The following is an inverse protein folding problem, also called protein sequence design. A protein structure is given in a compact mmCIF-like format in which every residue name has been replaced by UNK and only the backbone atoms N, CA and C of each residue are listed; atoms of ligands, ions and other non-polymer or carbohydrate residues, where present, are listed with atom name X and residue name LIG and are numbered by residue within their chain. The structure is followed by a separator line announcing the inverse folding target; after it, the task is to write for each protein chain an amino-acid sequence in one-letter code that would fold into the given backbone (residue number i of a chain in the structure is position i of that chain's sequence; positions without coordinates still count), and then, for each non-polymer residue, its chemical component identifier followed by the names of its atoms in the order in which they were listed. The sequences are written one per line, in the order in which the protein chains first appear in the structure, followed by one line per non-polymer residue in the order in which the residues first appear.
data_IF_727795478311
#
_entry.id   IF_727795478311
#
_cell.length_a   1.000
_cell.length_b   1.000
_cell.length_c   1.000
_cell.angle_alpha   90.00
_cell.angle_beta   90.00
_cell.angle_gamma   90.00
#
_symmetry.space_group_name_H-M   'P 1'
#
loop_
_entity.id
_entity.type
_entity.pdbx_description
1 polymer ?
#
# COMPACT_ATOMS: atom_id res chain seq x y z
N UNK A 1 43.15 -15.00 19.44
CA UNK A 1 42.26 -16.09 19.08
C UNK A 1 42.54 -16.09 17.79
N UNK A 2 43.26 -17.29 17.37
CA UNK A 2 43.15 -18.09 15.71
C UNK A 2 42.08 -18.12 15.23
N UNK A 3 41.68 -17.46 13.90
CA UNK A 3 40.79 -18.30 13.16
C UNK A 3 41.30 -19.90 12.78
N UNK A 4 39.17 -20.60 13.18
CA UNK A 4 39.66 -21.81 13.29
C UNK A 4 40.30 -22.75 11.25
N UNK A 5 40.77 -23.40 10.83
CA UNK A 5 41.39 -23.81 9.68
C UNK A 5 40.23 -23.90 8.74
N UNK A 6 40.42 -23.44 7.61
CA UNK A 6 39.57 -23.83 6.73
C UNK A 6 38.84 -24.99 6.53
N UNK A 7 38.05 -25.36 5.99
CA UNK A 7 36.94 -26.61 6.12
C UNK A 7 37.92 -27.33 4.59
N UNK A 8 38.24 -28.94 4.56
CA UNK A 8 38.79 -29.55 3.94
C UNK A 8 38.09 -29.71 2.02
N UNK A 9 38.51 -29.19 1.30
CA UNK A 9 37.85 -28.89 -0.06
C UNK A 9 37.03 -29.47 -0.41
N UNK A 10 37.06 -30.90 -0.14
CA UNK A 10 35.63 -32.08 -0.27
C UNK A 10 34.87 -32.31 0.50
N UNK A 11 34.90 -31.51 1.86
CA UNK A 11 33.01 -30.89 2.03
C UNK A 11 32.82 -29.77 1.91
N UNK A 12 33.42 -28.80 1.25
CA UNK A 12 33.09 -27.79 0.59
C UNK A 12 32.16 -28.45 -1.25
N UNK A 13 32.68 -29.03 -1.32
CA UNK A 13 32.19 -29.60 -2.41
C UNK A 13 30.44 -30.93 -2.12
N UNK A 14 30.76 -31.66 -0.89
CA UNK A 14 29.39 -31.92 -0.34
C UNK A 14 28.62 -31.38 -0.05
N UNK A 15 28.89 -29.90 0.84
CA UNK A 15 27.75 -29.07 1.21
C UNK A 15 27.45 -28.52 -0.55
N UNK A 16 28.04 -28.40 -1.16
CA UNK A 16 27.48 -27.14 -2.21
C UNK A 16 26.62 -27.89 -3.07
N UNK A 17 27.30 -29.44 -3.08
CA UNK A 17 26.61 -30.23 -3.63
C UNK A 17 24.77 -30.70 -3.18
N UNK A 18 24.71 -30.61 -2.00
CA UNK A 18 23.98 -31.20 -1.02
C UNK A 18 22.60 -29.73 -1.25
N UNK A 19 23.16 -28.41 -1.11
CA UNK A 19 22.66 -26.93 -0.98
C UNK A 19 21.40 -27.39 -2.79
N UNK A 20 22.41 -27.48 -3.57
CA UNK A 20 22.37 -28.09 -5.07
C UNK A 20 21.09 -28.86 -5.19
N UNK A 21 21.41 -29.30 -4.73
CA UNK A 21 20.47 -30.93 -4.82
C UNK A 21 19.18 -30.40 -4.03
N UNK A 22 19.24 -30.09 -3.08
CA UNK A 22 17.64 -29.59 -2.12
C UNK A 22 17.33 -28.32 -3.23
N UNK A 23 17.82 -27.61 -3.43
CA UNK A 23 17.48 -26.09 -4.44
C UNK A 23 16.53 -26.54 -5.56
N UNK A 24 16.94 -27.42 -6.11
CA UNK A 24 16.80 -28.28 -7.72
C UNK A 24 15.10 -28.62 -6.95
N UNK A 25 15.60 -29.95 -5.96
CA UNK A 25 14.22 -30.25 -5.53
C UNK A 25 12.98 -29.70 -5.33
N UNK A 26 13.01 -28.48 -4.88
CA UNK A 26 11.83 -27.41 -4.65
C UNK A 26 11.35 -26.43 -5.67
N UNK A 27 12.54 -26.42 -6.88
CA UNK A 27 11.75 -25.70 -8.38
C UNK A 27 11.17 -27.01 -8.64
N UNK A 28 11.40 -28.43 -8.56
CA UNK A 28 11.02 -29.13 -9.27
C UNK A 28 9.43 -29.53 -8.85
N UNK A 29 9.61 -29.63 -7.32
CA UNK A 29 7.96 -29.30 -6.55
C UNK A 29 7.01 -28.53 -6.90
N UNK A 30 7.44 -26.96 -6.81
CA UNK A 30 7.25 -25.71 -7.67
C UNK A 30 6.86 -26.17 -8.82
N UNK A 31 7.19 -26.56 -9.91
CA UNK A 31 6.79 -26.32 -11.66
C UNK A 31 5.92 -28.01 -11.32
N UNK A 32 5.99 -28.61 -10.45
CA UNK A 32 5.30 -29.98 -10.38
C UNK A 32 3.27 -29.88 -10.22
N UNK A 33 3.59 -28.67 -9.04
CA UNK A 33 2.78 -28.26 -8.82
C UNK A 33 1.32 -27.36 -9.54
N UNK A 34 2.25 -26.87 -9.83
CA UNK A 34 1.65 -25.32 -11.29
C UNK A 34 1.36 -26.35 -12.64
N UNK A 35 2.10 -27.37 -12.76
CA UNK A 35 1.80 -28.14 -14.03
C UNK A 35 0.28 -29.08 -14.09
N UNK A 36 0.61 -29.18 -13.11
CA UNK A 36 -0.81 -30.70 -12.50
C UNK A 36 -2.41 -29.59 -11.92
N UNK A 37 -2.19 -28.06 -11.77
CA UNK A 37 -3.13 -27.36 -11.66
C UNK A 37 -3.83 -26.70 -12.69
N UNK A 38 -2.59 -26.59 -13.91
CA UNK A 38 -3.30 -25.75 -14.95
C UNK A 38 -2.76 -23.89 -14.90
N UNK A 39 -1.45 -23.94 -13.68
CA UNK A 39 -1.24 -22.85 -13.22
C UNK A 39 -2.77 -22.70 -12.15
N UNK A 40 -3.36 -23.17 -12.15
CA UNK A 40 -4.74 -22.57 -10.83
C UNK A 40 -4.16 -22.62 -9.63
N UNK A 41 -3.20 -23.07 -9.27
CA UNK A 41 -2.44 -23.71 -7.63
C UNK A 41 -1.02 -23.37 -7.91
N UNK A 42 -1.12 -22.70 -6.47
CA UNK A 42 0.41 -21.97 -6.50
C UNK A 42 0.99 -22.55 -5.16
N UNK A 43 2.00 -22.52 -4.50
CA UNK A 43 3.15 -23.17 -3.26
C UNK A 43 3.49 -21.78 -2.62
N UNK A 44 2.73 -21.87 -1.42
CA UNK A 44 2.84 -20.64 -0.36
C UNK A 44 3.69 -21.37 1.11
N UNK A 45 4.83 -21.08 1.42
CA UNK A 45 4.92 -21.10 2.44
C UNK A 45 5.91 -19.96 3.60
N UNK A 46 4.74 -19.92 4.57
CA UNK A 46 4.81 -18.86 4.94
C UNK A 46 4.96 -17.56 4.33
N UNK A 47 5.87 -16.54 4.61
CA UNK A 47 6.26 -15.20 3.49
C UNK A 47 6.41 -15.34 2.32
N UNK A 48 6.62 -16.33 2.01
CA UNK A 48 7.34 -17.20 1.07
C UNK A 48 6.36 -17.58 -0.39
N UNK A 49 6.07 -16.89 -1.04
CA UNK A 49 5.43 -17.45 -2.39
C UNK A 49 6.41 -17.57 -3.52
N UNK A 50 5.62 -18.15 -4.33
CA UNK A 50 6.18 -19.23 -5.42
C UNK A 50 7.11 -19.22 -5.98
N UNK A 51 6.92 -17.13 -6.53
CA UNK A 51 7.93 -16.71 -7.32
C UNK A 51 9.37 -16.08 -6.54
N UNK A 52 8.74 -16.12 -5.12
CA UNK A 52 9.85 -15.79 -4.26
C UNK A 52 10.80 -17.08 -3.44
N UNK A 53 10.29 -18.18 -3.88
CA UNK A 53 10.78 -19.40 -3.61
C UNK A 53 11.52 -19.76 -4.40
N UNK A 54 10.98 -19.65 -6.10
CA UNK A 54 11.47 -20.17 -7.28
C UNK A 54 13.08 -18.97 -7.20
N UNK A 55 12.81 -17.94 -7.09
CA UNK A 55 14.10 -17.13 -7.09
C UNK A 55 15.13 -17.31 -6.51
N UNK A 56 14.83 -17.84 -5.17
CA UNK A 56 15.59 -17.96 -3.91
C UNK A 56 16.14 -19.07 -4.53
N UNK A 57 15.78 -20.20 -4.66
CA UNK A 57 16.50 -21.35 -4.93
C UNK A 57 16.86 -21.53 -6.43
N UNK A 58 16.46 -20.97 -7.11
CA UNK A 58 17.61 -20.66 -8.44
C UNK A 58 18.87 -19.93 -7.79
N UNK A 59 19.09 -19.01 -7.24
CA UNK A 59 20.37 -18.39 -6.08
C UNK A 59 20.89 -19.29 -5.77
N UNK A 60 20.16 -19.80 -4.81
CA UNK A 60 20.78 -21.02 -3.94
C UNK A 60 21.84 -22.32 -5.25
N UNK A 61 21.04 -22.46 -6.18
CA UNK A 61 21.49 -23.13 -7.21
C UNK A 61 22.72 -22.85 -8.01
N UNK A 62 22.70 -21.33 -8.21
CA UNK A 62 23.82 -21.17 -8.94
C UNK A 62 24.76 -20.56 -8.20
N UNK A 63 24.65 -20.03 -7.38
CA UNK A 63 25.41 -20.00 -6.10
C UNK A 63 26.61 -20.91 -5.80
N UNK A 64 25.36 -22.35 -5.84
CA UNK A 64 26.37 -23.58 -4.87
C UNK A 64 26.93 -24.29 -6.09
N UNK A 65 26.75 -23.56 -7.41
CA UNK A 65 27.21 -24.57 -8.61
C UNK A 65 28.57 -23.73 -9.47
N UNK A 66 28.58 -22.30 -9.09
CA UNK A 66 29.42 -21.81 -8.55
C UNK A 66 30.44 -22.19 -7.63
N UNK A 67 30.17 -22.30 -6.57
CA UNK A 67 31.08 -22.78 -5.69
C UNK A 67 31.60 -23.85 -5.55
N UNK A 68 31.24 -24.74 -6.19
CA UNK A 68 30.91 -26.09 -7.01
C UNK A 68 32.28 -26.58 -7.82
N UNK A 69 32.12 -25.62 -8.72
CA UNK A 69 33.20 -25.63 -9.54
C UNK A 69 34.31 -24.72 -9.53
N UNK A 70 34.33 -24.21 -8.56
CA UNK A 70 35.97 -23.10 -8.04
C UNK A 70 36.50 -24.19 -7.14
N UNK A 71 35.69 -24.87 -6.58
CA UNK A 71 36.43 -26.11 -5.44
C UNK A 71 36.71 -27.14 -5.88
N UNK A 72 36.82 -27.86 -7.37
CA UNK A 72 37.00 -28.98 -8.11
C UNK A 72 38.54 -28.35 -9.24
N UNK A 73 39.52 -29.32 -8.32
CA UNK A 73 41.10 -29.34 -9.47
C UNK A 73 40.66 -30.22 -10.86
N UNK A 74 40.32 -29.05 -12.12
CA UNK A 74 40.45 -29.85 -12.86
C UNK A 74 41.74 -29.79 -14.19
N UNK A 75 41.68 -30.94 -14.76
CA UNK A 75 43.12 -31.14 -15.76
C UNK A 75 43.01 -30.16 -16.43
N UNK A 76 44.24 -29.33 -17.71
CA UNK A 76 44.40 -28.86 -18.22
C UNK A 76 43.17 -28.34 -19.40
N UNK A 77 43.15 -29.93 -19.78
CA UNK A 77 42.41 -29.68 -20.79
C UNK A 77 40.85 -29.57 -20.73
N UNK A 78 40.23 -29.69 -19.72
CA UNK A 78 39.28 -29.35 -18.88
C UNK A 78 38.63 -27.69 -18.30
N UNK A 79 39.90 -27.16 -18.31
CA UNK A 79 40.04 -25.73 -18.16
C UNK A 79 38.43 -24.43 -18.92
N UNK A 80 39.00 -24.84 -20.09
CA UNK A 80 37.80 -24.01 -20.92
C UNK A 80 36.58 -24.21 -20.76
N UNK A 81 36.45 -25.78 -20.32
CA UNK A 81 34.29 -25.72 -19.99
C UNK A 81 34.46 -25.54 -18.55
N UNK A 82 35.53 -25.57 -17.93
CA UNK A 82 35.30 -25.04 -16.29
C UNK A 82 35.06 -23.47 -16.55
N UNK A 83 36.30 -22.93 -16.78
CA UNK A 83 35.98 -21.18 -17.04
C UNK A 83 34.17 -20.76 -17.93
N UNK A 84 33.63 -21.61 -19.00
CA UNK A 84 32.57 -21.48 -19.73
C UNK A 84 31.56 -22.02 -18.77
N UNK A 85 31.29 -22.77 -17.79
CA UNK A 85 30.39 -23.21 -16.54
C UNK A 85 30.46 -22.15 -15.23
N UNK A 86 31.58 -21.59 -15.01
CA UNK A 86 31.40 -20.67 -13.89
C UNK A 86 31.07 -19.40 -14.51
N UNK A 87 31.50 -18.84 -15.96
CA UNK A 87 30.90 -17.46 -16.23
C UNK A 87 29.10 -17.64 -16.48
N UNK A 88 28.80 -18.62 -16.91
CA UNK A 88 27.01 -19.37 -17.31
C UNK A 88 26.78 -19.05 -15.89
N UNK A 89 27.31 -19.71 -14.55
CA UNK A 89 26.68 -19.74 -13.36
C UNK A 89 26.95 -18.54 -12.97
N UNK A 90 27.30 -17.73 -12.97
CA UNK A 90 27.70 -16.01 -12.60
C UNK A 90 26.50 -15.12 -13.18
N UNK A 91 26.76 -15.54 -14.42
CA UNK A 91 25.48 -14.45 -15.15
C UNK A 91 23.78 -14.86 -14.72
N UNK A 92 23.77 -16.35 -14.65
CA UNK A 92 22.70 -16.59 -14.09
C UNK A 92 21.98 -16.69 -12.41
N UNK A 93 23.01 -16.57 -12.05
CA UNK A 93 23.39 -15.84 -10.76
C UNK A 93 22.78 -14.20 -10.50
N UNK A 94 23.53 -13.76 -11.26
CA UNK A 94 23.45 -12.26 -11.40
C UNK A 94 21.96 -11.90 -12.11
N UNK A 95 21.29 -12.62 -12.67
CA UNK A 95 20.14 -12.67 -13.20
C UNK A 95 18.59 -12.82 -12.38
N UNK A 96 19.62 -13.63 -11.34
CA UNK A 96 18.55 -13.93 -10.79
C UNK A 96 19.00 -13.07 -9.26
N UNK A 97 19.95 -13.17 -9.32
CA UNK A 97 19.61 -11.77 -8.10
C UNK A 97 19.12 -10.39 -8.20
N UNK A 98 19.47 -10.09 -9.45
CA UNK A 98 18.24 -9.25 -10.28
C UNK A 98 16.97 -9.12 -9.88
N UNK A 99 16.34 -9.85 -10.28
CA UNK A 99 15.28 -10.47 -10.68
C UNK A 99 14.79 -10.23 -8.85
N UNK A 100 15.42 -11.09 -7.80
CA UNK A 100 14.76 -10.99 -6.27
C UNK A 100 15.01 -9.42 -5.85
N UNK A 101 15.70 -8.55 -6.51
CA UNK A 101 15.65 -7.27 -6.23
C UNK A 101 13.92 -6.34 -6.39
N UNK A 102 13.02 -7.34 -7.23
CA UNK A 102 11.97 -7.14 -8.15
C UNK A 102 10.37 -7.93 -6.76
N UNK A 103 11.10 -8.53 -5.56
CA UNK A 103 10.46 -9.25 -5.10
C UNK A 103 10.51 -9.64 -3.73
N UNK A 104 11.37 -8.23 -2.91
CA UNK A 104 11.51 -8.02 -1.86
C UNK A 104 10.74 -7.88 -0.43
N UNK A 105 9.89 -6.98 -0.74
CA UNK A 105 8.51 -6.90 -0.26
C UNK A 105 7.58 -7.77 -0.53
N UNK A 106 7.12 -8.97 -0.02
CA UNK A 106 5.64 -9.66 -0.04
C UNK A 106 5.46 -9.87 1.12
N UNK A 107 4.36 -9.30 1.78
CA UNK A 107 3.73 -9.76 3.43
C UNK A 107 2.64 -10.78 2.84
N UNK A 108 2.19 -11.47 3.46
CA UNK A 108 1.37 -12.59 3.47
C UNK A 108 0.32 -12.53 4.96
N UNK A 109 -0.81 -12.27 4.65
CA UNK A 109 -1.60 -12.17 5.49
C UNK A 109 -2.98 -12.36 5.66
N UNK A 110 -3.39 -13.28 7.08
CA UNK A 110 -4.31 -14.29 6.42
C UNK A 110 -5.97 -13.57 6.74
N UNK A 111 -6.53 -13.55 6.41
CA UNK A 111 -7.90 -12.80 6.01
C UNK A 111 -8.81 -13.22 7.18
N UNK A 112 -9.05 -12.92 8.18
CA UNK A 112 -9.96 -12.93 9.54
C UNK A 112 -10.96 -11.91 9.68
N UNK A 113 -12.12 -13.27 9.91
CA UNK A 113 -13.37 -12.72 10.50
C UNK A 113 -13.65 -12.98 11.87
N UNK A 114 -13.96 -11.70 12.70
CA UNK A 114 -14.13 -11.97 14.16
C UNK A 114 -12.95 -12.54 14.60
N UNK A 115 -11.42 -12.41 14.48
CA UNK A 115 -10.44 -13.22 14.87
C UNK A 115 -10.45 -14.50 14.89
N UNK A 116 -11.00 -15.05 13.80
CA UNK A 116 -11.60 -16.00 13.28
C UNK A 116 -10.22 -16.84 11.85
N UNK A 117 -9.43 -17.15 11.07
CA UNK A 117 -8.70 -17.89 10.03
C UNK A 117 -10.23 -17.94 9.07
N UNK A 118 -10.06 -17.57 8.15
CA UNK A 118 -11.51 -17.72 6.75
C UNK A 118 -10.85 -18.63 5.84
N UNK A 119 -9.71 -19.39 5.94
CA UNK A 119 -9.01 -19.74 4.99
C UNK A 119 -8.36 -19.43 3.31
N UNK A 120 -8.51 -17.98 3.45
CA UNK A 120 -7.94 -17.21 2.85
C UNK A 120 -6.84 -16.46 3.04
N UNK A 121 -5.63 -15.98 2.60
CA UNK A 121 -4.73 -15.63 2.71
C UNK A 121 -4.52 -14.58 1.60
N UNK A 122 -4.11 -13.01 1.89
CA UNK A 122 -3.44 -11.95 0.86
C UNK A 122 -2.01 -12.13 1.09
N UNK A 123 -1.54 -12.10 -0.32
CA UNK A 123 -0.01 -12.02 -0.33
C UNK A 123 0.16 -10.48 -1.29
N UNK A 124 0.74 -9.56 -0.41
CA UNK A 124 0.56 -8.37 -0.81
C UNK A 124 1.94 -8.21 -1.51
N UNK A 125 2.61 -7.31 -2.41
CA UNK A 125 3.68 -7.24 -2.51
C UNK A 125 3.61 -5.59 -2.88
N UNK A 126 4.68 -4.44 -2.43
CA UNK A 126 5.27 -3.33 -2.92
C UNK A 126 6.39 -3.68 -3.70
N UNK A 127 6.25 -2.57 -4.71
CA UNK A 127 7.46 -2.41 -5.54
C UNK A 127 7.56 -0.69 -5.85
N UNK A 128 8.50 -0.09 -5.82
CA UNK A 128 9.05 1.43 -6.02
C UNK A 128 7.68 2.04 -5.57
N UNK A 129 6.46 2.12 -6.31
CA UNK A 129 5.19 2.98 -5.83
C UNK A 129 4.18 2.38 -5.88
N UNK A 130 3.99 1.13 -6.53
CA UNK A 130 3.04 0.37 -6.71
C UNK A 130 2.90 -0.64 -5.78
N UNK A 131 1.60 -1.15 -5.57
CA UNK A 131 1.38 -2.01 -4.55
C UNK A 131 0.48 -3.30 -5.22
N UNK A 132 0.49 -4.82 -4.97
CA UNK A 132 -0.41 -5.18 -5.49
C UNK A 132 -0.77 -6.28 -4.66
N UNK A 133 -1.58 -6.67 -4.50
CA UNK A 133 -2.91 -8.29 -3.71
C UNK A 133 -3.15 -8.94 -4.61
N UNK A 134 -2.37 -10.24 -3.84
CA UNK A 134 -3.15 -11.70 -4.64
C UNK A 134 -3.90 -12.43 -3.60
N UNK A 135 -5.11 -12.64 -3.35
CA UNK A 135 -5.71 -13.41 -2.90
C UNK A 135 -5.95 -14.43 -2.87
N UNK A 136 -5.65 -15.69 -2.30
CA UNK A 136 -5.41 -17.06 -2.94
C UNK A 136 -6.31 -17.80 -1.56
N UNK A 137 -6.82 -18.68 -1.73
CA UNK A 137 -7.38 -19.50 -1.27
C UNK A 137 -6.59 -20.70 -0.46
N UNK A 138 -6.59 -21.16 0.49
CA UNK A 138 -5.83 -22.36 1.35
C UNK A 138 -6.64 -23.47 0.29
N UNK A 139 -6.24 -24.24 0.11
CA UNK A 139 -6.34 -25.84 -0.36
C UNK A 139 -5.48 -26.77 0.19
N UNK A 140 -4.87 -26.58 1.66
CA UNK A 140 -4.14 -27.45 1.97
C UNK A 140 -2.79 -27.11 2.80
N UNK A 141 -2.16 -27.22 3.41
CA UNK A 141 -1.23 -26.84 4.44
C UNK A 141 -0.17 -26.24 3.79
N UNK A 142 -0.04 -25.99 2.13
CA UNK A 142 1.12 -25.59 1.45
C UNK A 142 0.62 -25.03 0.34
N UNK A 143 -0.30 -25.72 -0.41
CA UNK A 143 -1.38 -25.17 -1.35
C UNK A 143 -2.44 -24.52 -1.33
N UNK A 144 -2.04 -23.62 -2.31
CA UNK A 144 -2.96 -22.21 -2.31
C UNK A 144 -3.24 -22.13 -3.78
N UNK A 145 -4.86 -21.72 -4.02
CA UNK A 145 -5.08 -21.60 -5.77
C UNK A 145 -5.66 -20.23 -5.42
N UNK A 146 -5.15 -19.60 -6.57
CA UNK A 146 -5.64 -17.66 -6.65
C UNK A 146 -7.23 -17.72 -6.72
N UNK A 147 -8.29 -17.06 -6.21
CA UNK A 147 -9.19 -16.37 -6.44
C UNK A 147 -9.47 -14.43 -6.39
N UNK A 148 -8.79 -14.25 -6.27
CA UNK A 148 -8.74 -12.64 -6.76
C UNK A 148 -7.59 -11.66 -6.92
N UNK A 149 -7.50 -10.69 -7.04
CA UNK A 149 -6.32 -9.85 -7.01
C UNK A 149 -6.87 -8.60 -6.70
N UNK A 150 -6.08 -7.62 -6.02
CA UNK A 150 -6.10 -6.15 -5.13
C UNK A 150 -5.01 -5.45 -6.23
N UNK A 151 -5.14 -3.81 -5.87
CA UNK A 151 -3.89 -3.33 -6.30
C UNK A 151 -4.34 -2.21 -5.64
N UNK A 152 -2.92 -1.33 -5.33
CA UNK A 152 -3.26 -0.27 -4.56
C UNK A 152 -1.65 0.57 -5.24
N UNK A 153 -1.98 1.95 -5.17
CA UNK A 153 -1.04 2.98 -5.03
C UNK A 153 -0.14 3.05 -4.22
N UNK A 154 1.09 3.71 -4.60
CA UNK A 154 2.36 4.14 -3.44
C UNK A 154 2.78 3.25 -2.41
N UNK A 155 2.56 1.67 -2.99
CA UNK A 155 3.29 0.58 -2.14
C UNK A 155 2.64 0.44 -0.94
N UNK A 156 1.07 0.99 -1.08
CA UNK A 156 0.04 0.61 0.21
C UNK A 156 -0.35 -0.94 0.22
N UNK A 157 -0.07 -1.32 1.58
CA UNK A 157 -0.46 -3.15 1.61
C UNK A 157 -1.78 -2.80 2.94
N UNK A 158 -2.70 -3.20 2.06
CA UNK A 158 -3.85 -2.77 3.50
C UNK A 158 -4.28 -3.68 4.22
N UNK A 159 -3.93 -5.26 4.06
CA UNK A 159 -4.07 -6.33 4.45
C UNK A 159 -3.01 -6.53 5.44
N UNK A 160 -1.81 -6.25 5.47
CA UNK A 160 -0.71 -6.45 6.45
C UNK A 160 -0.89 -5.56 7.28
N UNK A 161 -1.49 -3.85 7.06
CA UNK A 161 -1.56 -3.06 8.04
C UNK A 161 -2.96 -3.11 8.85
N UNK A 162 -3.57 -4.17 8.51
CA UNK A 162 -4.79 -4.50 9.18
C UNK A 162 -5.45 -3.26 9.02
N UNK A 163 -5.67 -2.54 7.61
CA UNK A 163 -6.63 -1.82 6.85
C UNK A 163 -7.86 -2.62 5.85
N UNK A 164 -8.10 -3.72 6.31
CA UNK A 164 -9.30 -4.16 6.12
C UNK A 164 -10.95 -4.38 6.82
N UNK A 165 -11.90 -4.90 6.68
CA UNK A 165 -12.89 -5.66 7.65
C UNK A 165 -13.77 -6.19 6.22
N UNK A 166 -14.36 -7.89 7.36
CA UNK A 166 -14.77 -8.88 6.52
C UNK A 166 -16.28 -8.66 7.25
N UNK A 167 -16.96 -8.71 6.19
CA UNK A 167 -18.83 -9.14 6.59
C UNK A 167 -18.75 -10.46 5.87
N UNK A 168 -19.59 -10.81 6.49
CA UNK A 168 -20.43 -12.54 6.19
C UNK A 168 -22.12 -11.71 5.93
N UNK A 169 -22.20 -12.25 4.52
CA UNK A 169 -23.96 -12.23 4.13
C UNK A 169 -23.88 -13.14 3.01
N UNK A 170 -25.00 -14.12 3.78
CA UNK A 170 -25.25 -15.44 2.67
C UNK A 170 -25.03 -16.36 2.05
N UNK A 171 -23.35 -16.84 2.92
CA UNK A 171 -22.66 -17.56 2.76
C UNK A 171 -21.65 -17.23 1.52
N UNK A 172 -21.41 -15.55 1.92
CA UNK A 172 -20.21 -14.79 0.92
C UNK A 172 -19.41 -14.06 2.01
N UNK A 173 -18.29 -13.79 1.88
CA UNK A 173 -17.56 -13.02 2.44
C UNK A 173 -17.18 -11.86 2.08
N UNK A 174 -17.49 -10.52 2.41
CA UNK A 174 -17.20 -9.59 1.57
C UNK A 174 -16.04 -8.77 2.06
N UNK A 175 -15.02 -8.97 2.04
CA UNK A 175 -13.74 -7.98 2.09
C UNK A 175 -13.46 -6.69 1.71
N UNK A 176 -14.31 -5.76 2.78
CA UNK A 176 -13.68 -4.51 2.25
C UNK A 176 -12.30 -4.27 2.71
N UNK A 177 -11.66 -3.10 2.00
CA UNK A 177 -10.04 -2.57 2.41
C UNK A 177 -9.86 -1.39 2.00
N UNK A 178 -8.88 -0.44 2.56
CA UNK A 178 -8.88 0.39 2.30
C UNK A 178 -7.70 0.58 1.17
N UNK A 179 -8.00 1.62 -0.08
CA UNK A 179 -7.14 2.15 -1.01
C UNK A 179 -6.43 3.24 -0.82
N UNK A 180 -5.23 3.41 -0.79
CA UNK A 180 -4.62 4.66 -0.18
C UNK A 180 -4.56 5.39 0.78
N UNK A 181 -5.22 4.42 2.35
CA UNK A 181 -4.89 5.53 3.66
C UNK A 181 -4.08 4.65 4.15
N UNK A 182 -3.70 4.98 4.94
CA UNK A 182 -3.16 4.12 6.48
C UNK A 182 -4.14 4.14 7.57
N UNK A 183 -4.41 2.99 7.78
CA UNK A 183 -5.55 3.02 8.58
C UNK A 183 -5.28 3.34 10.57
N UNK A 184 -4.77 4.21 10.81
CA UNK A 184 -4.40 4.72 11.53
C UNK A 184 -5.76 4.85 12.86
N UNK A 185 -6.16 4.94 12.28
CA UNK A 185 -7.33 5.73 13.70
C UNK A 185 -8.65 5.27 13.42
N UNK A 186 -9.50 5.05 11.93
CA UNK A 186 -10.38 4.61 11.73
C UNK A 186 -10.69 2.74 11.29
N UNK A 187 -10.85 1.79 11.47
CA UNK A 187 -10.98 0.81 11.13
C UNK A 187 -11.74 0.74 9.89
N UNK A 188 -11.58 0.06 8.63
CA UNK A 188 -12.32 -0.06 7.56
C UNK A 188 -13.66 -0.02 7.75
N UNK A 189 -14.95 0.45 7.65
CA UNK A 189 -15.72 -0.31 7.94
C UNK A 189 -16.60 -1.15 6.58
N UNK A 190 -17.58 -1.92 6.71
CA UNK A 190 -18.10 -2.44 5.64
C UNK A 190 -18.66 -1.49 4.92
N UNK A 191 -18.40 -1.78 3.88
CA UNK A 191 -18.68 -1.08 2.80
C UNK A 191 -18.03 0.83 2.26
N UNK A 192 -17.04 0.96 3.02
CA UNK A 192 -16.83 2.50 2.72
C UNK A 192 -15.27 2.07 1.73
N UNK A 193 -15.11 0.85 1.00
CA UNK A 193 -13.87 1.22 0.58
C UNK A 193 -14.08 0.33 -0.71
N UNK A 194 -13.35 -0.84 -1.32
CA UNK A 194 -13.12 -0.99 -2.55
C UNK A 194 -13.91 -2.86 -2.00
N UNK A 195 -14.46 -3.41 -2.70
CA UNK A 195 -14.75 -4.98 -2.09
C UNK A 195 -14.69 -5.83 -2.70
N UNK A 196 -14.05 -7.19 -2.30
CA UNK A 196 -13.79 -7.89 -2.84
C UNK A 196 -14.67 -9.26 -2.34
N UNK A 197 -15.53 -9.83 -2.89
CA UNK A 197 -16.28 -11.09 -2.40
C UNK A 197 -15.77 -12.36 -2.82
N UNK A 198 -15.39 -13.01 -1.38
CA UNK A 198 -15.18 -14.67 -1.50
C UNK A 198 -16.19 -15.54 -1.23
N UNK A 199 -16.57 -16.97 -1.57
CA UNK A 199 -17.60 -18.16 -1.02
C UNK A 199 -16.52 -18.36 0.94
N UNK A 200 -17.79 -18.75 1.54
CA UNK A 200 -17.91 -18.92 2.81
C UNK A 200 -17.07 -20.43 2.17
N UNK A 201 -15.83 -21.16 3.05
CA UNK A 201 -15.37 -22.43 3.16
C UNK A 201 -15.94 -23.06 4.32
N UNK A 202 -17.19 -23.95 4.22
CA UNK A 202 -17.78 -24.44 5.44
C UNK A 202 -17.12 -25.95 5.54
N UNK A 203 -16.21 -26.47 4.98
CA UNK A 203 -15.57 -27.53 5.00
C UNK A 203 -14.40 -27.79 6.14
N UNK A 204 -14.07 -26.59 6.64
CA UNK A 204 -12.75 -26.48 7.53
C UNK A 204 -13.99 -25.90 8.47
N UNK A 205 -12.50 -26.33 10.08
CA UNK A 205 -12.43 -25.83 11.32
C UNK A 205 -11.50 -24.64 11.22
N UNK A 206 -12.25 -23.46 11.11
CA UNK A 206 -11.87 -22.32 11.55
C UNK A 206 -10.93 -22.01 12.59
N UNK A 207 -9.57 -21.55 12.98
CA UNK A 207 -8.89 -21.09 13.96
C UNK A 207 -8.86 -19.65 13.99
N UNK A 208 -9.47 -20.05 15.76
CA UNK A 208 -9.71 -18.54 16.63
C UNK A 208 -8.81 -18.11 17.22
N UNK A 209 -9.04 -16.68 17.87
CA UNK A 209 -8.27 -16.27 18.72
C UNK A 209 -6.97 -15.28 17.76
N UNK A 210 -7.22 -15.25 16.44
CA UNK A 210 -5.72 -14.66 15.71
C UNK A 210 -6.46 -13.09 15.83
N UNK A 211 -5.50 -12.42 15.37
CA UNK A 211 -5.11 -10.71 15.81
C UNK A 211 -4.48 -10.65 14.77
N UNK A 212 -4.96 -9.23 14.06
CA UNK A 212 -4.27 -8.45 12.81
C UNK A 212 -2.84 -7.69 13.21
N UNK A 213 -2.04 -8.27 12.43
CA UNK A 213 -0.54 -7.52 12.64
C UNK A 213 -0.76 -5.97 12.59
N UNK A 214 -1.36 -5.42 14.13
CA UNK A 214 -0.82 -3.67 14.22
C UNK A 214 0.91 -3.62 14.38
N UNK A 215 1.34 -2.76 13.42
CA UNK A 215 2.18 -2.39 13.66
C UNK A 215 3.00 -1.64 15.25
N UNK A 216 3.70 -2.18 15.47
CA UNK A 216 3.69 -2.15 17.06
C UNK A 216 4.18 -0.59 17.11
N UNK A 217 4.33 0.46 16.27
CA UNK A 217 4.76 1.94 16.62
C UNK A 217 3.55 2.52 16.91
N UNK A 218 2.22 2.38 16.76
CA UNK A 218 0.93 2.83 17.05
C UNK A 218 0.66 2.95 18.61
N UNK A 219 1.06 3.85 19.49
CA UNK A 219 0.02 3.75 20.59
C UNK A 219 -1.28 4.00 20.66
N UNK A 220 -2.12 4.07 21.59
CA UNK A 220 -3.57 4.45 21.02
C UNK A 220 -3.50 5.89 21.23
N UNK A 221 -3.86 6.54 20.32
CA UNK A 221 -4.56 8.03 20.66
C UNK A 221 -5.65 7.77 21.25
N UNK A 222 -5.87 8.39 22.19
CA UNK A 222 -7.70 8.68 22.90
C UNK A 222 -8.53 8.73 21.70
N UNK A 223 -10.15 8.11 21.70
CA UNK A 223 -11.18 8.14 20.89
C UNK A 223 -11.06 9.50 20.83
N UNK A 224 -11.27 10.34 19.19
CA UNK A 224 -11.56 11.13 18.82
C UNK A 224 -13.05 10.74 18.56
N UNK A 225 -14.60 11.75 19.80
CA UNK A 225 -15.27 11.35 19.47
C UNK A 225 -16.24 11.22 17.78
N UNK A 226 -16.67 10.69 17.04
CA UNK A 226 -17.24 10.11 15.45
C UNK A 226 -18.48 11.37 15.90
N UNK A 227 -18.44 11.73 14.77
CA UNK A 227 -19.66 12.99 14.15
C UNK A 227 -20.32 11.78 13.79
N UNK A 228 -21.63 12.21 14.74
CA UNK A 228 -23.00 11.30 13.53
C UNK A 228 -22.87 11.16 12.45
N UNK A 229 -23.54 10.36 11.28
CA UNK A 229 -23.53 10.73 10.08
C UNK A 229 -24.77 11.74 9.93
N UNK A 230 -24.12 12.93 9.59
CA UNK A 230 -25.23 14.39 9.26
C UNK A 230 -25.58 13.75 8.08
N UNK A 231 -26.94 14.06 7.86
CA UNK A 231 -27.58 14.42 6.12
C UNK A 231 -26.30 15.43 5.49
N UNK A 232 -25.91 14.64 3.65
CA UNK A 232 -25.02 15.83 3.61
C UNK A 232 -26.05 16.51 2.76
N UNK A 233 -26.31 17.57 3.46
CA UNK A 233 -27.03 18.95 2.87
C UNK A 233 -26.57 20.26 2.65
N UNK A 234 -26.88 20.77 1.37
CA UNK A 234 -26.25 22.15 0.94
C UNK A 234 -25.73 23.17 2.11
N UNK A 235 -26.61 23.40 3.10
CA UNK A 235 -26.57 23.83 4.30
C UNK A 235 -25.49 23.06 5.11
N UNK A 236 -25.33 22.16 5.01
CA UNK A 236 -24.13 21.54 6.07
C UNK A 236 -22.58 21.28 5.13
N UNK A 237 -22.85 21.82 3.94
CA UNK A 237 -21.48 21.21 3.05
C UNK A 237 -21.34 22.94 2.92
N UNK A 238 -22.25 23.63 2.83
CA UNK A 238 -21.91 25.42 3.18
C UNK A 238 -21.07 25.63 4.40
N UNK A 239 -21.62 25.62 5.56
CA UNK A 239 -21.15 25.21 6.84
C UNK A 239 -19.64 24.61 6.95
N UNK A 240 -19.40 23.66 6.44
CA UNK A 240 -18.15 22.87 6.44
C UNK A 240 -17.04 23.47 6.01
N UNK A 241 -17.29 23.81 4.59
CA UNK A 241 -16.48 24.74 3.67
C UNK A 241 -15.96 25.99 4.51
N UNK A 242 -16.64 26.84 5.18
CA UNK A 242 -17.09 27.80 5.31
C UNK A 242 -16.16 27.89 6.74
N UNK A 243 -16.08 26.81 7.69
CA UNK A 243 -15.32 26.02 8.60
C UNK A 243 -14.02 25.93 8.56
N UNK A 244 -13.89 25.07 7.35
CA UNK A 244 -12.10 24.81 7.08
C UNK A 244 -11.97 25.97 6.97
N UNK A 245 -11.92 26.51 5.75
CA UNK A 245 -11.62 28.10 5.81
C UNK A 245 -11.19 29.23 6.35
N UNK A 246 -12.69 29.33 7.31
CA UNK A 246 -12.05 29.75 9.05
C UNK A 246 -10.47 28.99 9.38
N UNK A 247 -10.72 28.16 9.98
CA UNK A 247 -9.36 27.36 10.37
C UNK A 247 -8.46 28.00 9.76
N UNK A 248 -8.58 28.00 8.50
CA UNK A 248 -7.31 28.18 7.65
C UNK A 248 -6.45 29.35 7.39
N UNK A 249 -8.11 30.55 7.53
CA UNK A 249 -7.31 32.18 8.48
C UNK A 249 -7.03 32.15 9.58
N UNK A 250 -7.53 31.04 10.39
CA UNK A 250 -7.15 31.72 11.79
C UNK A 250 -6.11 31.17 12.48
N UNK A 251 -4.98 30.34 11.16
CA UNK A 251 -3.87 29.67 11.26
C UNK A 251 -2.91 30.63 10.46
N UNK A 252 -3.17 31.77 9.64
CA UNK A 252 -2.43 32.23 8.90
C UNK A 252 -1.86 33.68 9.84
N UNK A 253 -0.62 33.72 9.32
CA UNK A 253 0.42 34.99 10.29
C UNK A 253 -0.30 36.09 10.20
N UNK A 254 -1.07 36.29 10.84
CA UNK A 254 -1.55 37.51 10.78
C UNK A 254 -3.15 38.19 10.43
N UNK A 255 -3.61 39.10 9.96
CA UNK A 255 -5.05 39.49 9.34
C UNK A 255 -4.49 39.07 8.05
N UNK A 256 -5.82 38.34 7.35
CA UNK A 256 -6.08 37.89 6.14
C UNK A 256 -6.78 39.19 5.16
N UNK A 257 -6.00 39.39 4.71
CA UNK A 257 -6.79 40.45 3.59
C UNK A 257 -7.06 39.96 1.93
N UNK A 258 -7.41 40.69 1.95
CA UNK A 258 -7.71 40.55 0.38
C UNK A 258 -6.82 41.36 -0.75
N UNK A 259 -6.87 41.09 -2.36
CA UNK A 259 -6.32 41.86 -3.05
C UNK A 259 -6.33 43.42 -2.84
N UNK A 260 -7.29 44.23 -2.46
CA UNK A 260 -7.40 45.56 -1.90
C UNK A 260 -7.15 45.99 -0.57
N UNK A 261 -6.63 45.23 0.03
CA UNK A 261 -6.32 45.60 1.90
C UNK A 261 -7.42 45.60 2.05
N UNK A 262 -8.85 44.82 1.96
CA UNK A 262 -10.18 44.51 3.09
C UNK A 262 -9.75 43.18 3.60
N UNK A 263 -10.47 43.18 5.13
CA UNK A 263 -10.33 42.02 5.67
C UNK A 263 -11.34 41.25 5.39
N UNK A 264 -10.82 39.52 5.08
CA UNK A 264 -11.55 38.54 4.65
C UNK A 264 -12.21 38.30 5.52
N UNK A 265 -13.61 37.87 5.63
CA UNK A 265 -14.31 36.78 6.55
C UNK A 265 -14.98 35.26 6.09
N UNK A 266 -14.67 34.69 6.39
CA UNK A 266 -15.02 33.19 5.46
C UNK A 266 -16.42 32.92 5.67
N UNK A 267 -17.07 33.78 6.56
CA UNK A 267 -18.26 33.12 7.27
C UNK A 267 -19.49 34.31 5.65
N UNK A 268 -19.02 35.20 5.13
CA UNK A 268 -18.88 35.94 4.07
C UNK A 268 -19.01 35.67 2.65
N UNK A 269 -18.20 34.81 2.39
CA UNK A 269 -17.33 34.13 1.38
C UNK A 269 -18.42 33.51 -0.26
N UNK A 270 -18.62 34.05 -1.51
CA UNK A 270 -19.56 33.49 -2.08
C UNK A 270 -19.08 32.08 -2.40
N UNK A 271 -19.75 30.83 -2.06
CA UNK A 271 -19.85 30.00 -2.74
C UNK A 271 -20.72 29.63 -3.78
N UNK A 272 -19.70 29.04 -4.79
CA UNK A 272 -20.87 29.26 -6.28
C UNK A 272 -20.96 27.92 -6.36
N UNK A 273 -22.10 27.37 -7.26
CA UNK A 273 -22.50 26.35 -7.55
C UNK A 273 -21.91 25.61 -8.63
N UNK A 274 -21.37 24.06 -9.06
CA UNK A 274 -21.06 24.11 -10.06
C UNK A 274 -21.91 22.50 -10.26
N UNK A 275 -22.12 21.70 -11.94
CA UNK A 275 -22.12 20.50 -11.85
C UNK A 275 -21.51 19.36 -11.59
N UNK A 276 -21.83 18.37 -10.86
CA UNK A 276 -20.69 17.72 -10.34
C UNK A 276 -20.16 16.86 -11.85
N UNK A 277 -18.81 16.47 -12.00
CA UNK A 277 -17.85 15.87 -13.54
C UNK A 277 -18.43 14.26 -13.44
N UNK A 278 -18.86 13.84 -12.69
CA UNK A 278 -19.00 12.47 -12.54
C UNK A 278 -20.56 11.45 -12.32
N UNK A 279 -21.45 12.75 -12.22
CA UNK A 279 -22.96 12.05 -12.18
C UNK A 279 -23.86 13.28 -12.19
N UNK A 280 -25.66 12.89 -11.95
CA UNK A 280 -26.33 13.88 -11.75
C UNK A 280 -25.75 14.38 -10.10
N UNK A 281 -25.92 15.83 -9.74
CA UNK A 281 -25.77 16.68 -8.54
C UNK A 281 -25.14 17.92 -9.15
N UNK A 282 -24.92 18.43 -7.64
CA UNK A 282 -24.05 19.82 -7.42
C UNK A 282 -22.77 19.81 -6.55
N UNK A 283 -22.02 20.46 -6.62
CA UNK A 283 -20.66 20.54 -5.99
C UNK A 283 -20.56 22.33 -5.68
N UNK A 284 -20.52 22.80 -4.41
CA UNK A 284 -20.12 23.67 -4.03
C UNK A 284 -18.12 23.86 -3.97
N UNK A 285 -18.15 25.53 -5.03
CA UNK A 285 -16.86 25.35 -4.74
C UNK A 285 -16.63 27.06 -4.82
N UNK A 286 -15.28 27.20 -4.06
CA UNK A 286 -14.99 28.73 -3.92
C UNK A 286 -13.38 28.69 -4.19
N UNK A 287 -13.12 30.19 -4.56
CA UNK A 287 -12.06 30.52 -4.87
C UNK A 287 -11.82 31.83 -4.12
N UNK A 288 -10.39 32.32 -3.73
CA UNK A 288 -10.20 32.66 -2.92
C UNK A 288 -8.35 33.50 -2.94
N UNK A 289 -8.17 34.56 -3.21
CA UNK A 289 -7.08 35.18 -3.29
C UNK A 289 -7.09 36.15 -1.91
N UNK A 290 -5.60 35.70 -1.70
CA UNK A 290 -5.53 36.54 0.04
C UNK A 290 -4.38 37.02 0.41
N UNK A 291 -3.45 37.61 0.75
CA UNK A 291 -2.46 38.22 1.61
C UNK A 291 -2.50 37.96 3.12
N UNK A 292 -1.67 37.96 4.02
CA UNK A 292 -1.03 38.11 5.12
C UNK A 292 -0.15 38.62 5.31
N UNK A 293 -0.01 38.84 6.92
CA UNK A 293 1.54 39.54 7.17
C UNK A 293 3.17 38.75 6.66
N UNK A 294 3.07 37.16 7.09
CA UNK A 294 4.14 36.49 5.99
C UNK A 294 3.68 35.41 5.42
N UNK A 295 3.43 35.22 4.25
CA UNK A 295 2.49 34.51 3.31
C UNK A 295 3.58 32.85 3.22
N UNK A 296 4.44 33.34 3.15
CA UNK A 296 5.25 31.79 3.47
C UNK A 296 4.96 31.09 4.73
N UNK A 297 5.34 31.87 5.69
CA UNK A 297 4.66 30.81 7.49
C UNK A 297 3.13 31.01 7.26
N UNK A 298 2.31 32.08 6.69
CA UNK A 298 0.99 31.33 6.39
C UNK A 298 0.67 29.88 5.76
N UNK A 299 1.24 29.81 4.79
CA UNK A 299 1.75 28.47 3.74
C UNK A 299 1.87 27.69 4.76
N UNK A 300 2.72 27.16 5.57
CA UNK A 300 3.01 25.71 6.13
C UNK A 300 1.95 25.58 7.42
N UNK A 301 1.23 26.62 8.03
CA UNK A 301 0.82 26.98 9.07
C UNK A 301 -0.62 26.27 8.69
N UNK A 302 -1.39 26.68 7.39
CA UNK A 302 -2.63 26.49 6.91
C UNK A 302 -2.37 24.88 6.15
N UNK A 303 -1.18 24.28 5.67
CA UNK A 303 -0.80 23.36 5.42
C UNK A 303 -1.02 22.04 6.76
N UNK A 304 -0.35 22.62 7.78
CA UNK A 304 -0.45 21.67 8.59
C UNK A 304 -1.65 21.80 9.76
N UNK A 305 -2.85 22.99 9.18
CA UNK A 305 -4.54 22.45 10.02
C UNK A 305 -5.30 21.53 9.03
N UNK A 306 -4.44 21.06 7.53
CA UNK A 306 -5.08 20.39 6.47
C UNK A 306 -4.93 19.21 6.74
N UNK A 307 -3.59 19.07 7.31
CA UNK A 307 -2.73 17.70 7.63
C UNK A 307 -3.47 17.57 8.72
N UNK A 308 -4.05 18.06 9.98
CA UNK A 308 -4.48 17.97 11.38
C UNK A 308 -6.14 17.47 10.90
N UNK A 309 -6.64 17.82 9.89
CA UNK A 309 -8.16 17.63 9.65
C UNK A 309 -8.08 16.60 8.88
N UNK A 310 -7.05 15.73 8.32
CA UNK A 310 -7.04 14.44 7.68
C UNK A 310 -7.36 14.82 6.17
N UNK A 311 -6.74 15.41 5.70
CA UNK A 311 -7.26 15.32 4.02
C UNK A 311 -5.26 15.35 3.29
N UNK A 312 -5.53 14.27 2.79
CA UNK A 312 -4.83 13.25 1.98
C UNK A 312 -3.31 14.43 1.05
N UNK A 313 -2.04 13.88 0.93
CA UNK A 313 -1.58 15.21 0.54
C UNK A 313 -1.56 14.40 -0.95
N UNK A 314 -1.67 15.36 -2.10
CA UNK A 314 -1.21 15.20 -3.35
C UNK A 314 -0.48 16.34 -4.04
N UNK A 315 1.00 16.47 -4.43
CA UNK A 315 1.87 17.35 -5.10
C UNK A 315 1.62 17.32 -6.71
N UNK A 316 1.07 18.07 -7.19
CA UNK A 316 1.32 18.82 -8.38
C UNK A 316 2.24 20.38 -8.25
N UNK A 317 2.86 19.87 -9.46
CA UNK A 317 4.50 20.63 -9.63
C UNK A 317 4.55 21.91 -9.50
N UNK A 318 3.27 22.87 -8.87
CA UNK A 318 2.94 24.03 -8.75
C UNK A 318 1.86 24.35 -7.96
N UNK A 319 1.62 23.42 -7.18
CA UNK A 319 0.19 23.69 -6.09
C UNK A 319 0.65 22.92 -5.15
N UNK A 320 -0.31 22.98 -4.13
CA UNK A 320 -0.06 21.82 -2.48
C UNK A 320 -1.76 21.73 -2.77
N UNK A 321 -2.17 20.29 -3.38
CA UNK A 321 -3.45 20.09 -2.75
C UNK A 321 -3.63 18.93 -2.20
N UNK A 322 -4.76 18.92 -1.87
CA UNK A 322 -5.28 17.76 -0.50
C UNK A 322 -6.57 17.40 -0.49
N UNK A 323 -6.90 15.99 -0.69
CA UNK A 323 -8.24 15.33 -0.88
C UNK A 323 -9.18 14.76 0.90
N UNK A 324 -9.93 15.14 0.66
CA UNK A 324 -10.95 13.98 1.71
C UNK A 324 -11.90 13.20 0.66
N UNK A 325 -12.29 12.49 0.87
CA UNK A 325 -13.35 11.10 0.24
C UNK A 325 -14.15 11.10 1.45
N UNK A 326 -14.23 11.65 3.18
CA UNK A 326 -14.91 11.13 4.23
C UNK A 326 -15.77 12.36 4.79
N UNK A 327 -14.71 13.70 4.15
CA UNK A 327 -15.00 15.33 4.94
C UNK A 327 -16.33 15.99 3.77
N UNK A 328 -16.72 17.06 3.75
CA UNK A 328 -18.29 17.48 3.42
C UNK A 328 -17.40 18.21 2.17
N UNK A 329 -15.71 18.98 2.59
CA UNK A 329 -14.91 19.00 1.93
C UNK A 329 -14.30 18.22 1.18
N UNK A 330 -14.22 18.48 -0.59
CA UNK A 330 -13.30 16.81 -1.13
C UNK A 330 -12.04 17.14 -1.46
N UNK A 331 -12.06 18.57 -1.72
CA UNK A 331 -10.59 19.12 -2.26
C UNK A 331 -10.21 20.15 -1.69
N UNK A 332 -9.04 20.93 -1.45
CA UNK A 332 -8.76 22.17 -0.90
C UNK A 332 -7.35 22.62 -1.67
N UNK A 333 -7.19 23.31 -2.28
CA UNK A 333 -5.72 23.55 -3.24
C UNK A 333 -5.00 24.61 -2.56
N UNK A 334 -4.08 25.30 -2.41
CA UNK A 334 -3.30 26.06 -2.37
C UNK A 334 -1.92 26.70 -3.36
N UNK A 335 -1.82 27.50 -3.65
CA UNK A 335 -0.90 28.06 -4.54
C UNK A 335 -0.33 29.46 -4.04
N UNK A 336 0.77 29.45 -3.53
CA UNK A 336 1.62 30.41 -3.82
C UNK A 336 2.18 30.84 -4.75
N UNK A 337 1.50 31.87 -4.84
CA UNK A 337 1.85 33.08 -6.13
C UNK A 337 2.55 34.42 -5.55
N UNK A 338 3.13 34.70 -4.68
CA UNK A 338 3.51 35.71 -3.48
C UNK A 338 4.75 36.58 -4.41
N UNK A 339 5.73 35.62 -4.60
CA UNK A 339 6.82 36.29 -6.08
C UNK A 339 6.00 36.73 -7.01
N UNK A 340 5.02 36.67 -7.68
CA UNK A 340 3.84 37.63 -9.07
C UNK A 340 3.11 38.47 -8.74
N UNK A 341 2.37 38.14 -7.57
CA UNK A 341 0.96 38.96 -7.30
C UNK A 341 0.66 39.04 -5.97
N UNK A 342 2.13 38.52 -5.09
CA UNK A 342 1.55 39.29 -3.37
C UNK A 342 0.75 38.42 -2.61
N UNK A 343 0.23 37.56 -3.76
CA UNK A 343 -1.30 36.86 -2.48
C UNK A 343 -0.96 35.31 -2.95
N UNK A 344 -1.68 34.44 -1.99
CA UNK A 344 -1.47 33.22 -2.12
C UNK A 344 -3.61 33.01 -2.39
N UNK A 345 -3.84 32.17 -3.25
CA UNK A 345 -4.65 31.78 -3.72
C UNK A 345 -5.31 30.33 -3.34
N UNK A 346 -6.20 29.83 -2.91
CA UNK A 346 -6.83 28.85 -1.60
C UNK A 346 -8.29 28.47 -2.93
N UNK A 347 -8.44 27.57 -3.20
CA UNK A 347 -9.32 26.62 -3.78
C UNK A 347 -9.58 25.77 -3.63
N UNK A 348 -11.34 25.59 -2.92
CA UNK A 348 -11.74 24.68 -2.49
C UNK A 348 -13.04 23.83 -3.27
N UNK A 349 -13.14 22.73 -2.83
CA UNK A 349 -14.50 22.35 -3.65
C UNK A 349 -14.75 21.04 -2.98
N UNK A 350 -16.80 21.22 -2.22
CA UNK A 350 -17.21 19.78 -1.34
C UNK A 350 -17.41 18.67 -2.32
N UNK A 351 -17.94 17.61 -1.74
CA UNK A 351 -18.30 16.55 -2.36
C UNK A 351 -19.50 16.79 -2.87
N UNK A 352 -20.01 15.76 -4.28
CA UNK A 352 -20.76 15.94 -4.85
C UNK A 352 -21.96 15.97 -4.13
N UNK A 353 -22.91 16.63 -4.08
CA UNK A 353 -24.46 16.43 -3.27
C UNK A 353 -25.57 15.80 -4.19
N UNK A 354 -26.00 14.81 -4.46
CA UNK A 354 -27.36 14.42 -4.96
C UNK A 354 -28.49 15.31 -5.34
N UNK A 355 -29.09 15.48 -6.44
CA UNK A 355 -30.05 16.30 -6.24
C UNK A 355 -31.33 15.33 -5.27
N UNK A 356 -32.08 16.16 -4.59
CA UNK A 356 -33.00 15.80 -3.54
C UNK A 356 -34.12 15.22 -4.22
#
# INVERSE_FOLDING_TARGET
MTPPPPPPRRTITWIAGGVFACATAVVFWVVSVSSASSGAASVLIGPLDELSLLTLSVLLAFGSLGVGLWSIEAPPRMLPLKVIGVVLATCAGALAALAAVFTVDANVTPVLHRGCDTGYVVVERSFLMGSSGTVYRQDGAFIVTQVGWSSGDNGHQPFSMGGYAVTEERGMLTVSYAVNRPVASAGVTAGSGTSLSLPVLDDRTPQCGLHTARSADQAPYPPIPSPETEKLTMENVDGAMREMIGASFDAAAGAVVDASGAPLDSSSLPLSSTPCPEGPGTQREVQIAFRTDDNSRSLERILAVWDQAGYAKDRAMQEDIRYSESLPVARVGIKDTSSLDGLIHLTSTSVCIPPA
#
